data_IF_576872822120
#
_entry.id   IF_576872822120
#
_cell.length_a   1.000
_cell.length_b   1.000
_cell.length_c   1.000
_cell.angle_alpha   90.00
_cell.angle_beta   90.00
_cell.angle_gamma   90.00
#
_symmetry.space_group_name_H-M   'P 1'
#
loop_
_entity.id
_entity.type
_entity.pdbx_description
1 polymer ?
#
# COMPACT_ATOMS: atom_id res chain seq x y z
N UNK A 1 -22.05 -11.99 15.52
CA UNK A 1 -21.85 -10.84 16.14
C UNK A 1 -23.34 -10.03 15.77
N UNK A 2 -23.74 -10.39 17.10
CA UNK A 2 -25.24 -9.44 17.96
C UNK A 2 -24.94 -8.07 17.69
N UNK A 3 -25.86 -6.92 17.16
CA UNK A 3 -25.90 -5.41 17.35
C UNK A 3 -25.32 -4.86 18.19
N UNK A 4 -25.15 -5.50 19.56
CA UNK A 4 -24.76 -5.53 20.49
C UNK A 4 -23.19 -5.95 21.04
N UNK A 5 -23.04 -6.55 20.35
CA UNK A 5 -21.59 -6.86 20.31
C UNK A 5 -20.80 -5.95 19.70
N UNK A 6 -21.23 -4.69 18.68
CA UNK A 6 -20.47 -3.57 18.00
C UNK A 6 -20.31 -2.57 18.79
N UNK A 7 -19.05 -2.41 19.37
CA UNK A 7 -19.49 -0.95 20.03
C UNK A 7 -19.07 0.38 19.17
N UNK A 8 -19.41 0.41 18.07
CA UNK A 8 -19.11 1.19 17.14
C UNK A 8 -19.89 1.44 16.27
N UNK A 9 -20.21 2.92 15.34
CA UNK A 9 -21.01 3.00 14.73
C UNK A 9 -21.34 2.96 13.02
N UNK A 10 -20.00 1.86 13.10
CA UNK A 10 -19.69 1.00 11.68
C UNK A 10 -20.67 -0.11 11.48
N UNK A 11 -21.44 -0.31 11.06
CA UNK A 11 -22.67 -1.41 11.00
C UNK A 11 -22.38 -2.33 9.51
N UNK A 12 -21.69 -3.75 10.31
CA UNK A 12 -21.96 -4.45 9.16
C UNK A 12 -23.21 -5.38 9.13
N UNK A 13 -23.61 -4.93 8.01
CA UNK A 13 -24.76 -6.39 7.78
C UNK A 13 -24.77 -7.59 7.70
N UNK A 14 -25.05 -8.33 8.38
CA UNK A 14 -25.16 -9.49 8.10
C UNK A 14 -26.25 -10.57 7.32
N UNK A 15 -26.55 -9.94 6.71
CA UNK A 15 -28.04 -10.35 5.64
C UNK A 15 -27.90 -10.87 4.93
N UNK A 16 -28.59 -12.08 4.49
CA UNK A 16 -28.15 -12.10 2.36
C UNK A 16 -28.91 -11.48 1.84
N UNK A 17 -28.31 -10.38 1.29
CA UNK A 17 -28.66 -9.87 0.18
C UNK A 17 -29.01 -10.50 -1.10
N UNK A 18 -30.53 -10.71 -2.01
CA UNK A 18 -30.82 -11.03 -3.00
C UNK A 18 -29.78 -10.52 -3.80
N UNK A 19 -29.26 -11.15 -5.23
CA UNK A 19 -28.24 -10.97 -6.21
C UNK A 19 -28.61 -9.45 -6.77
N UNK A 20 -30.11 -9.53 -7.26
CA UNK A 20 -30.52 -8.12 -7.51
C UNK A 20 -29.64 -6.62 -6.62
N UNK A 21 -30.03 -7.38 -4.91
CA UNK A 21 -29.51 -6.06 -4.45
C UNK A 21 -27.90 -5.92 -4.36
N UNK A 22 -27.27 -6.55 -4.30
CA UNK A 22 -26.41 -6.83 -4.37
C UNK A 22 -25.62 -6.04 -5.77
N UNK A 23 -26.06 -6.10 -6.81
CA UNK A 23 -26.32 -5.39 -8.17
C UNK A 23 -26.69 -4.07 -7.98
N UNK A 24 -27.31 -3.73 -7.00
CA UNK A 24 -28.01 -2.13 -6.89
C UNK A 24 -26.93 -1.37 -5.85
N UNK A 25 -26.65 -2.56 -5.09
CA UNK A 25 -25.19 -2.10 -3.94
C UNK A 25 -24.17 -1.41 -4.76
N UNK A 26 -23.39 -2.13 -5.80
CA UNK A 26 -22.50 -2.32 -6.39
C UNK A 26 -22.60 -1.73 -7.70
N UNK A 27 -23.70 -0.58 -8.12
CA UNK A 27 -24.11 0.35 -9.25
C UNK A 27 -22.71 1.48 -9.03
N UNK A 28 -22.41 1.69 -10.07
CA UNK A 28 -21.62 3.62 -10.16
C UNK A 28 -22.29 4.34 -9.34
N UNK A 29 -21.42 5.18 -8.21
CA UNK A 29 -22.14 6.03 -7.50
C UNK A 29 -21.60 7.39 -8.05
N UNK A 30 -22.69 8.14 -8.33
CA UNK A 30 -22.06 9.52 -8.27
C UNK A 30 -21.14 10.37 -7.73
N UNK A 31 -19.86 10.62 -7.78
CA UNK A 31 -19.22 11.46 -6.81
C UNK A 31 -19.66 12.96 -6.52
N UNK A 32 -19.39 13.47 -5.66
CA UNK A 32 -20.22 14.68 -5.57
C UNK A 32 -19.22 15.87 -4.52
N UNK A 33 -19.65 16.86 -4.44
CA UNK A 33 -18.67 18.14 -3.67
C UNK A 33 -17.07 18.23 -4.02
N UNK A 34 -16.97 18.16 -5.61
CA UNK A 34 -15.82 18.16 -6.12
C UNK A 34 -14.89 19.89 -5.34
N UNK A 35 -13.80 19.54 -4.98
CA UNK A 35 -12.77 20.61 -4.88
C UNK A 35 -11.55 20.52 -5.35
N UNK A 36 -10.86 21.19 -5.82
CA UNK A 36 -9.35 21.00 -6.09
C UNK A 36 -8.49 21.58 -5.36
N UNK A 37 -7.42 20.99 -4.87
CA UNK A 37 -6.51 21.82 -3.98
C UNK A 37 -4.58 21.94 -4.87
N UNK A 38 -4.67 23.16 -4.92
CA UNK A 38 -3.15 23.24 -5.72
C UNK A 38 -2.55 24.37 -5.06
N UNK A 39 -1.29 24.57 -5.79
CA UNK A 39 -0.38 25.50 -5.33
C UNK A 39 -1.36 26.85 -5.02
N UNK A 40 -2.31 27.26 -5.21
CA UNK A 40 -2.89 28.64 -5.03
C UNK A 40 -3.74 28.55 -3.93
N UNK A 41 -4.37 27.06 -3.43
CA UNK A 41 -5.34 26.85 -2.61
C UNK A 41 -6.93 26.28 -2.83
N UNK A 42 -7.35 26.06 -2.45
CA UNK A 42 -8.88 25.18 -2.79
C UNK A 42 -9.71 25.75 -3.71
N UNK A 43 -10.00 25.16 -4.14
CA UNK A 43 -11.31 25.89 -5.67
C UNK A 43 -12.58 25.04 -6.12
N UNK A 44 -13.55 25.35 -6.07
CA UNK A 44 -14.72 24.53 -6.44
C UNK A 44 -14.42 23.91 -7.92
N UNK A 45 -14.52 22.75 -8.17
CA UNK A 45 -14.48 22.64 -9.82
C UNK A 45 -16.19 21.59 -10.08
N UNK A 46 -16.19 22.17 -11.39
CA UNK A 46 -17.46 21.65 -12.33
C UNK A 46 -17.25 20.49 -13.04
N UNK A 47 -16.12 19.90 -12.33
CA UNK A 47 -15.43 18.67 -13.16
C UNK A 47 -14.37 17.84 -13.16
N UNK A 48 -13.65 16.71 -13.67
CA UNK A 48 -12.19 16.11 -13.24
C UNK A 48 -11.80 16.91 -14.41
N UNK A 49 -9.74 17.04 -15.13
CA UNK A 49 -9.51 17.09 -15.91
C UNK A 49 -8.80 15.87 -16.53
N UNK A 50 -9.65 15.99 -18.14
CA UNK A 50 -9.31 14.64 -18.65
C UNK A 50 -8.56 14.91 -19.72
N UNK A 51 -7.75 14.24 -20.36
CA UNK A 51 -6.70 14.11 -21.64
C UNK A 51 -7.64 14.00 -22.57
N UNK A 52 -6.91 14.14 -24.12
CA UNK A 52 -7.78 14.01 -25.69
C UNK A 52 -8.17 12.54 -25.71
N UNK A 53 -7.97 11.51 -24.90
CA UNK A 53 -8.85 10.29 -24.41
C UNK A 53 -9.58 10.60 -23.70
N UNK A 54 -9.90 11.60 -22.69
CA UNK A 54 -11.13 11.26 -21.57
C UNK A 54 -11.11 10.82 -20.47
N UNK A 55 -8.99 10.46 -20.74
CA UNK A 55 -8.44 9.81 -19.15
C UNK A 55 -8.58 10.58 -17.81
N UNK A 56 -8.97 10.59 -16.85
CA UNK A 56 -8.51 11.46 -16.14
C UNK A 56 -7.49 11.57 -15.61
N UNK A 57 -7.07 13.30 -15.16
CA UNK A 57 -5.77 13.16 -14.99
C UNK A 57 -4.74 13.62 -13.66
N UNK A 58 -6.24 14.26 -12.99
CA UNK A 58 -6.45 14.82 -11.60
C UNK A 58 -6.13 13.13 -10.77
N UNK A 59 -5.21 14.30 -9.53
CA UNK A 59 -4.92 12.91 -8.64
C UNK A 59 -6.36 12.84 -7.47
N UNK A 60 -6.50 11.97 -7.28
CA UNK A 60 -7.90 12.00 -6.30
C UNK A 60 -7.89 10.90 -4.73
N UNK A 61 -8.84 12.03 -4.32
CA UNK A 61 -8.89 11.80 -2.58
C UNK A 61 -10.37 11.43 -2.69
N UNK A 62 -10.69 10.56 -1.71
CA UNK A 62 -12.07 10.38 -2.51
C UNK A 62 -12.80 10.02 -0.70
N UNK A 63 -13.41 10.48 0.20
CA UNK A 63 -14.38 10.45 1.18
C UNK A 63 -15.37 9.57 0.90
N UNK A 64 -15.70 8.23 1.55
CA UNK A 64 -16.68 7.42 1.69
C UNK A 64 -16.11 5.67 2.04
N UNK A 65 -17.49 5.26 1.73
CA UNK A 65 -17.28 3.83 1.91
C UNK A 65 -16.60 2.89 0.25
N UNK A 66 -15.47 2.76 0.63
CA UNK A 66 -14.37 1.91 -0.22
C UNK A 66 -14.78 0.90 -1.26
N UNK A 67 -15.61 0.06 -0.87
CA UNK A 67 -16.26 -1.01 -1.68
C UNK A 67 -17.47 -0.21 -2.57
N UNK A 68 -18.24 0.80 -2.09
CA UNK A 68 -19.19 1.58 -3.24
C UNK A 68 -17.73 2.46 -4.26
N UNK A 69 -16.97 3.21 -3.36
CA UNK A 69 -15.97 3.93 -4.28
C UNK A 69 -15.10 3.29 -5.39
N UNK A 70 -14.92 2.21 -5.29
CA UNK A 70 -13.82 1.22 -5.98
C UNK A 70 -14.95 0.50 -6.77
N UNK A 71 -16.20 -0.22 -6.89
CA UNK A 71 -17.22 -0.15 -8.03
C UNK A 71 -17.25 1.16 -8.87
N UNK A 72 -17.85 2.09 -8.09
CA UNK A 72 -17.42 3.60 -9.00
C UNK A 72 -16.49 3.69 -9.57
N UNK A 73 -15.43 3.34 -9.69
CA UNK A 73 -14.07 3.82 -9.92
C UNK A 73 -13.92 2.54 -11.35
N UNK A 74 -14.90 1.32 -11.32
CA UNK A 74 -14.48 0.86 -12.41
C UNK A 74 -14.27 1.25 -13.82
N UNK A 75 -15.74 2.23 -14.06
CA UNK A 75 -15.82 2.53 -15.10
C UNK A 75 -14.31 3.70 -15.59
N UNK A 76 -13.97 4.19 -14.65
CA UNK A 76 -12.84 5.39 -15.50
C UNK A 76 -11.46 4.60 -15.17
N UNK A 77 -11.62 3.44 -14.08
CA UNK A 77 -10.06 3.10 -13.99
C UNK A 77 -9.86 1.37 -14.31
N UNK A 78 -10.70 0.59 -14.66
CA UNK A 78 -10.59 -1.07 -15.18
C UNK A 78 -9.47 -0.90 -15.86
N UNK A 79 -8.66 -1.85 -15.32
CA UNK A 79 -7.20 -2.44 -16.37
C UNK A 79 -6.03 -1.18 -16.44
N UNK A 80 -6.36 -0.10 -15.62
CA UNK A 80 -5.34 1.76 -15.54
C UNK A 80 -4.41 1.57 -14.42
N UNK A 81 -4.89 1.07 -13.07
CA UNK A 81 -4.21 1.02 -11.77
C UNK A 81 -2.87 0.18 -12.09
N UNK A 82 -1.49 0.26 -11.98
CA UNK A 82 -0.22 0.13 -11.77
C UNK A 82 -0.19 -0.40 -10.79
N UNK A 83 -0.61 -0.25 -9.80
CA UNK A 83 0.15 -0.28 -8.40
C UNK A 83 -1.31 -0.08 -7.26
N UNK A 84 -1.68 -1.17 -6.58
CA UNK A 84 -2.48 -1.10 -5.19
C UNK A 84 -1.59 -0.90 -3.86
N UNK A 85 -1.33 -0.07 -3.12
CA UNK A 85 -0.91 -0.56 -2.29
C UNK A 85 -2.49 -0.42 -0.68
N UNK A 86 -2.50 -1.66 0.07
CA UNK A 86 -3.36 -1.26 1.46
C UNK A 86 -2.69 -2.02 2.82
N UNK A 87 -3.18 -1.26 3.77
CA UNK A 87 -3.45 -1.22 4.83
C UNK A 87 -4.68 -1.52 5.77
N UNK A 88 -4.83 -2.62 5.44
CA UNK A 88 -6.25 -2.67 6.16
C UNK A 88 -6.47 -3.27 7.10
N UNK A 89 -7.58 -2.65 8.13
CA UNK A 89 -7.41 -3.85 9.36
C UNK A 89 -7.05 -4.96 10.15
N UNK A 90 -6.44 -5.07 11.06
CA UNK A 90 -5.52 -6.11 11.34
C UNK A 90 -6.62 -7.10 12.25
N UNK A 91 -7.74 -6.70 12.51
CA UNK A 91 -8.84 -7.27 13.49
C UNK A 91 -8.13 -7.79 14.72
N UNK A 92 -7.37 -7.01 15.25
CA UNK A 92 -6.60 -7.23 16.47
C UNK A 92 -7.76 -6.58 17.75
N UNK A 93 -8.82 -6.45 17.48
CA UNK A 93 -9.66 -6.28 18.72
C UNK A 93 -9.48 -5.45 19.46
N UNK A 94 -8.59 -4.11 19.20
CA UNK A 94 -7.99 -3.10 19.86
C UNK A 94 -9.59 -1.98 19.59
N UNK A 95 -9.79 -1.59 20.58
CA UNK A 95 -10.89 -0.30 20.51
C UNK A 95 -10.65 0.71 20.51
N UNK A 96 -8.87 0.98 20.66
CA UNK A 96 -8.35 2.23 20.36
C UNK A 96 -8.28 2.99 19.39
N UNK A 97 -8.48 2.30 18.45
CA UNK A 97 -8.45 3.06 16.66
C UNK A 97 -9.10 3.41 16.37
N UNK A 98 -9.05 4.81 15.71
CA UNK A 98 -9.97 5.48 14.87
C UNK A 98 -10.54 5.27 14.44
N UNK A 99 -10.90 3.62 13.67
CA UNK A 99 -11.79 2.99 12.73
C UNK A 99 -11.97 1.81 13.60
N UNK A 100 -12.92 0.49 12.98
CA UNK A 100 -13.01 -0.41 13.68
C UNK A 100 -11.84 -1.76 13.17
N UNK A 101 -11.50 -2.30 14.38
CA UNK A 101 -10.52 -3.48 14.14
C UNK A 101 -11.14 -4.85 15.47
N UNK A 102 -12.09 -4.48 15.48
CA UNK A 102 -12.82 -5.69 16.12
C UNK A 102 -13.96 -6.57 15.24
N UNK A 103 -13.88 -7.45 14.48
CA UNK A 103 -14.59 -7.76 13.09
C UNK A 103 -14.72 -9.18 13.71
N UNK A 104 -16.06 -9.95 13.53
CA UNK A 104 -15.89 -11.88 13.64
C UNK A 104 -14.68 -11.84 12.53
N UNK A 105 -14.17 -13.14 12.50
CA UNK A 105 -13.03 -13.95 11.71
C UNK A 105 -14.12 -13.42 10.15
N UNK A 106 -14.96 -14.21 9.85
CA UNK A 106 -15.48 -14.55 8.68
C UNK A 106 -16.06 -13.68 8.52
N UNK A 107 -16.25 -11.97 8.75
CA UNK A 107 -16.78 -11.18 8.50
C UNK A 107 -15.99 -10.04 7.51
N UNK A 108 -14.69 -10.25 8.38
CA UNK A 108 -13.27 -9.55 8.18
C UNK A 108 -12.85 -9.91 6.46
N UNK A 109 -12.97 -11.79 6.71
CA UNK A 109 -12.71 -12.45 5.21
C UNK A 109 -13.50 -11.91 3.95
N UNK A 110 -15.06 -12.06 4.20
CA UNK A 110 -15.91 -11.21 3.64
C UNK A 110 -15.73 -9.81 3.10
N UNK A 111 -15.28 -8.95 3.72
CA UNK A 111 -14.85 -7.47 4.01
C UNK A 111 -13.83 -7.56 3.14
N UNK A 112 -12.73 -8.31 2.82
CA UNK A 112 -11.54 -8.13 2.58
C UNK A 112 -11.72 -8.41 1.03
N UNK A 113 -12.46 -9.93 0.40
CA UNK A 113 -12.36 -10.76 -0.90
C UNK A 113 -13.36 -9.48 -1.60
N UNK A 114 -14.33 -8.81 -1.33
CA UNK A 114 -15.29 -8.29 -2.29
C UNK A 114 -14.53 -7.11 -2.51
N UNK A 115 -13.81 -6.49 -1.52
CA UNK A 115 -12.98 -5.33 -1.90
C UNK A 115 -11.74 -5.73 -2.92
N UNK A 116 -10.70 -6.98 -2.48
CA UNK A 116 -9.70 -7.49 -3.66
C UNK A 116 -11.20 -7.82 -5.01
N UNK A 117 -11.49 -8.40 -4.88
CA UNK A 117 -12.38 -9.27 -6.28
C UNK A 117 -12.64 -7.52 -6.98
N UNK A 118 -12.72 -6.49 -6.56
CA UNK A 118 -12.90 -5.32 -7.37
C UNK A 118 -11.36 -4.75 -7.85
N UNK A 119 -10.97 -4.59 -6.81
CA UNK A 119 -9.27 -3.81 -7.06
C UNK A 119 -8.53 -5.00 -7.69
N UNK A 120 -8.64 -6.43 -8.06
CA UNK A 120 -8.28 -6.83 -9.33
C UNK A 120 -8.65 -6.82 -10.72
N UNK A 121 -10.21 -5.99 -11.04
CA UNK A 121 -10.33 -5.43 -11.75
C UNK A 121 -10.13 -4.07 -12.31
N UNK A 122 -9.50 -3.47 -11.77
CA UNK A 122 -8.81 -1.90 -11.47
C UNK A 122 -7.38 -2.40 -12.03
N UNK A 123 -6.67 -3.18 -11.81
CA UNK A 123 -5.30 -3.29 -11.62
C UNK A 123 -4.96 -3.53 -13.08
N UNK A 124 -4.11 -2.39 -13.94
CA UNK A 124 -3.28 -3.52 -15.54
C UNK A 124 -3.21 -4.45 -15.09
N UNK A 125 -2.81 -5.34 -16.55
CA UNK A 125 -2.55 -6.78 -16.69
C UNK A 125 -1.00 -6.85 -16.20
N UNK A 126 -0.45 -5.94 -16.39
CA UNK A 126 1.26 -5.91 -15.58
C UNK A 126 1.50 -5.27 -14.39
N UNK A 127 0.11 -4.90 -13.59
CA UNK A 127 0.35 -4.64 -12.24
C UNK A 127 0.22 -5.45 -11.27
N UNK A 128 0.42 -4.69 -9.97
CA UNK A 128 0.58 -5.53 -8.51
C UNK A 128 -0.30 -4.71 -7.58
N UNK A 129 -0.23 -5.81 -6.71
CA UNK A 129 -0.42 -5.31 -5.26
C UNK A 129 -0.09 -6.02 -4.32
N UNK A 130 0.08 -4.87 -3.15
CA UNK A 130 0.93 -5.05 -1.89
C UNK A 130 -0.17 -5.14 -0.74
N UNK A 131 -0.96 -6.04 0.15
CA UNK A 131 -1.24 -6.17 1.29
C UNK A 131 -0.39 -6.30 2.70
N UNK A 132 -0.58 -5.21 3.45
CA UNK A 132 0.23 -5.49 4.84
C UNK A 132 -0.56 -5.88 5.84
N UNK A 133 -0.23 -6.48 6.57
CA UNK A 133 -1.07 -7.45 7.66
C UNK A 133 -0.17 -7.55 8.36
N UNK A 134 -0.61 -8.12 10.00
CA UNK A 134 -0.05 -8.65 10.90
C UNK A 134 -0.10 -9.96 11.03
N UNK A 135 -0.24 -10.96 12.13
CA UNK A 135 -0.26 -12.31 12.35
C UNK A 135 -1.21 -12.28 12.71
N UNK A 136 -2.64 -11.48 13.44
CA UNK A 136 -3.63 -12.23 12.83
C UNK A 136 -4.56 -12.22 11.67
N UNK A 137 -4.10 -11.52 10.38
CA UNK A 137 -5.15 -12.29 9.79
C UNK A 137 -3.85 -12.28 8.33
N UNK A 138 -2.69 -12.07 8.51
CA UNK A 138 -1.56 -12.27 7.29
C UNK A 138 -1.52 -13.81 6.36
N UNK A 139 -2.27 -14.59 7.22
CA UNK A 139 -2.16 -16.00 6.79
C UNK A 139 -3.72 -16.40 5.91
N UNK A 140 -4.88 -16.32 6.74
CA UNK A 140 -5.93 -15.88 5.93
C UNK A 140 -5.85 -15.01 4.92
N UNK A 141 -5.77 -13.59 5.31
CA UNK A 141 -5.15 -12.89 3.54
C UNK A 141 -4.94 -13.18 2.60
N UNK A 142 -3.37 -14.38 3.12
CA UNK A 142 -3.14 -15.27 1.77
C UNK A 142 -3.65 -16.21 0.95
N UNK A 143 -4.81 -16.71 1.77
CA UNK A 143 -5.58 -17.70 1.46
C UNK A 143 -6.55 -17.09 0.52
N UNK A 144 -7.31 -16.13 1.24
CA UNK A 144 -8.26 -14.55 0.21
C UNK A 144 -7.36 -14.27 -0.86
N UNK A 145 -5.97 -13.97 -0.63
CA UNK A 145 -5.31 -13.71 -2.04
C UNK A 145 -5.43 -14.56 -3.34
N UNK A 146 -4.88 -15.98 -2.81
CA UNK A 146 -4.70 -16.94 -3.74
C UNK A 146 -5.68 -17.29 -4.80
N UNK A 147 -7.20 -17.26 -3.81
CA UNK A 147 -8.58 -17.42 -4.53
C UNK A 147 -8.86 -16.34 -5.28
N UNK A 148 -8.77 -14.80 -4.85
CA UNK A 148 -8.75 -13.88 -6.00
C UNK A 148 -7.91 -13.38 -6.59
N UNK A 149 -6.38 -13.64 -6.56
CA UNK A 149 -5.29 -13.19 -7.88
C UNK A 149 -4.47 -14.74 -7.87
N UNK A 150 -4.95 -16.00 -8.01
CA UNK A 150 -4.45 -16.76 -8.10
C UNK A 150 -3.08 -17.61 -7.60
N UNK A 151 -3.15 -18.62 -6.94
CA UNK A 151 -1.67 -19.01 -6.33
C UNK A 151 -0.61 -19.02 -7.42
N UNK A 152 -0.71 -18.70 -8.36
CA UNK A 152 0.54 -18.84 -9.26
C UNK A 152 1.12 -17.35 -9.62
N UNK A 153 0.53 -16.27 -9.42
CA UNK A 153 0.36 -14.84 -9.32
C UNK A 153 1.02 -14.26 -7.49
N UNK A 154 1.22 -15.39 -7.11
CA UNK A 154 2.16 -14.66 -5.54
C UNK A 154 3.47 -14.57 -6.16
N UNK A 155 3.67 -13.46 -5.62
CA UNK A 155 5.28 -13.15 -5.81
C UNK A 155 6.38 -13.43 -4.91
N UNK A 156 5.76 -12.71 -3.27
CA UNK A 156 6.94 -13.09 -2.62
C UNK A 156 6.07 -12.38 -1.24
N UNK A 157 6.09 -13.12 -0.32
CA UNK A 157 5.75 -12.36 1.32
C UNK A 157 7.25 -11.60 1.83
N UNK A 158 6.83 -10.60 2.06
CA UNK A 158 8.09 -9.11 3.00
C UNK A 158 7.70 -9.83 4.42
N UNK A 159 8.95 -9.27 5.07
CA UNK A 159 8.76 -9.02 6.12
C UNK A 159 9.56 -7.88 6.65
N UNK A 160 8.73 -6.83 7.21
CA UNK A 160 8.95 -5.55 7.80
C UNK A 160 9.33 -5.76 9.11
N UNK A 161 10.72 -5.90 9.45
CA UNK A 161 10.85 -5.66 10.58
C UNK A 161 10.26 -4.38 11.83
N UNK A 162 9.37 -4.32 12.56
CA UNK A 162 8.85 -3.20 13.35
C UNK A 162 10.32 -2.75 14.11
N UNK A 163 11.23 -3.20 14.82
CA UNK A 163 12.06 -2.96 16.30
C UNK A 163 10.84 -2.74 16.93
N UNK A 164 11.85 -2.03 17.94
CA UNK A 164 10.80 -1.67 19.46
C UNK A 164 10.26 -2.74 20.43
N UNK A 165 11.19 -3.36 20.81
CA UNK A 165 10.83 -5.14 21.58
C UNK A 165 10.66 -4.81 23.38
N UNK A 166 10.72 -3.19 23.56
CA UNK A 166 10.84 -2.48 25.17
C UNK A 166 9.26 -2.65 25.53
N UNK A 167 9.10 -2.10 26.56
CA UNK A 167 8.61 -1.52 27.26
C UNK A 167 7.27 -2.82 27.36
N UNK A 168 5.63 -2.82 27.10
CA UNK A 168 4.79 -3.51 27.49
C UNK A 168 4.81 -4.55 26.93
N UNK A 169 5.16 -4.46 25.69
CA UNK A 169 5.91 -5.80 24.58
C UNK A 169 6.21 -6.65 25.74
N UNK A 170 7.37 -6.48 26.00
CA UNK A 170 8.29 -7.67 27.37
C UNK A 170 7.42 -8.50 28.25
N UNK A 171 6.35 -7.96 28.21
CA UNK A 171 5.22 -8.31 29.13
C UNK A 171 4.57 -9.38 28.77
N UNK A 172 4.63 -9.74 27.26
CA UNK A 172 4.30 -11.06 26.54
C UNK A 172 4.84 -12.34 27.25
N UNK A 173 3.88 -13.31 27.41
CA UNK A 173 4.41 -15.00 28.38
C UNK A 173 5.15 -15.35 26.73
N UNK A 174 5.10 -15.30 25.84
CA UNK A 174 6.08 -15.83 24.39
C UNK A 174 6.79 -14.54 23.91
N UNK A 175 7.14 -15.14 21.99
CA UNK A 175 7.88 -14.41 21.66
C UNK A 175 7.87 -13.40 21.56
N UNK A 176 7.82 -12.09 21.41
CA UNK A 176 7.37 -10.51 21.40
C UNK A 176 7.50 -10.53 19.61
N UNK A 177 6.26 -10.08 18.87
CA UNK A 177 6.31 -9.84 17.69
C UNK A 177 6.92 -8.79 17.42
N UNK A 178 7.93 -8.80 16.43
CA UNK A 178 8.92 -7.68 15.79
C UNK A 178 8.85 -7.54 14.57
N UNK A 179 7.18 -7.97 13.74
CA UNK A 179 7.35 -8.01 12.46
C UNK A 179 5.90 -7.37 11.86
N UNK A 180 5.71 -7.41 10.61
CA UNK A 180 4.55 -7.25 9.93
C UNK A 180 4.97 -8.07 8.58
N UNK A 181 3.95 -8.33 7.79
CA UNK A 181 3.65 -9.25 7.01
C UNK A 181 3.10 -8.30 5.65
N UNK A 182 4.05 -8.38 4.85
CA UNK A 182 3.36 -7.52 3.24
C UNK A 182 3.25 -8.75 1.86
N UNK A 183 2.20 -9.16 1.68
CA UNK A 183 1.89 -10.16 0.88
C UNK A 183 1.88 -9.37 -0.61
N UNK A 184 3.60 -9.77 -1.31
CA UNK A 184 3.07 -9.50 -2.79
C UNK A 184 2.48 -10.16 -3.71
N UNK A 185 1.93 -9.75 -4.31
CA UNK A 185 0.82 -10.48 -5.84
C UNK A 185 1.23 -9.56 -7.24
N UNK A 186 1.01 -10.05 -8.09
CA UNK A 186 0.80 -9.36 -9.42
C UNK A 186 -0.77 -9.95 -9.80
N UNK A 187 -1.07 -8.89 -10.88
CA UNK A 187 -2.68 -9.76 -11.67
C UNK A 187 -2.52 -11.14 -12.26
N UNK A 188 -1.09 -10.80 -13.17
CA UNK A 188 -0.79 -11.97 -14.24
C UNK A 188 0.84 -12.43 -13.95
N UNK A 189 1.17 -13.41 -14.88
CA UNK A 189 2.45 -13.63 -14.39
C UNK A 189 3.56 -12.59 -15.12
N UNK A 190 3.28 -11.81 -16.28
CA UNK A 190 3.71 -10.71 -16.85
C UNK A 190 3.36 -9.33 -16.05
N UNK A 191 4.13 -8.95 -14.83
CA UNK A 191 3.80 -8.25 -14.24
C UNK A 191 5.53 -6.94 -14.64
N UNK A 192 5.07 -5.40 -13.97
CA UNK A 192 6.27 -4.92 -14.03
C UNK A 192 7.06 -4.58 -12.62
N UNK A 193 8.25 -4.71 -12.67
CA UNK A 193 9.25 -5.06 -11.20
C UNK A 193 10.61 -4.28 -12.03
N UNK A 194 10.51 -3.11 -10.59
CA UNK A 194 11.68 -2.29 -10.71
C UNK A 194 13.20 -2.92 -9.87
N UNK A 195 13.87 -4.05 -9.92
CA UNK A 195 15.03 -4.00 -9.02
C UNK A 195 15.75 -2.58 -8.31
N UNK A 196 15.63 -2.92 -6.87
CA UNK A 196 16.54 -1.58 -6.37
C UNK A 196 17.36 -2.67 -5.36
N UNK A 197 18.41 -1.52 -5.51
CA UNK A 197 19.66 -2.24 -5.08
C UNK A 197 20.42 -1.31 -3.98
N UNK A 198 21.01 -1.76 -3.12
CA UNK A 198 21.53 -0.76 -1.83
C UNK A 198 22.59 -0.84 -2.10
N UNK A 199 23.45 0.44 -2.07
CA UNK A 199 24.65 0.14 -2.04
C UNK A 199 25.51 -0.62 -1.12
N UNK A 200 27.16 -1.12 -1.80
CA UNK A 200 27.65 -1.74 -1.14
C UNK A 200 28.16 -2.08 -0.05
N UNK A 201 28.09 -2.42 1.28
CA UNK A 201 28.82 -1.95 2.29
C UNK A 201 30.33 -2.51 2.34
N UNK A 202 31.20 -2.15 3.65
CA UNK A 202 32.74 -2.05 3.12
C UNK A 202 33.14 -3.52 2.98
N UNK A 203 32.75 -4.64 3.78
CA UNK A 203 32.50 -5.55 3.24
C UNK A 203 32.14 -6.74 2.46
N UNK A 204 31.68 -6.15 1.68
CA UNK A 204 31.18 -6.49 0.36
C UNK A 204 32.21 -5.57 -0.76
N UNK A 205 32.29 -4.45 -0.81
CA UNK A 205 33.41 -3.67 -1.59
C UNK A 205 34.65 -4.56 -1.62
N UNK A 206 34.94 -5.25 -0.42
CA UNK A 206 36.42 -5.72 -0.32
C UNK A 206 35.96 -6.97 -1.02
N UNK A 207 35.11 -7.62 -1.58
CA UNK A 207 35.15 -8.79 -2.45
C UNK A 207 35.33 -8.65 -3.66
N UNK A 208 35.82 -6.93 -4.21
CA UNK A 208 36.29 -7.11 -5.42
C UNK A 208 37.82 -6.63 -5.59
N UNK A 209 38.22 -7.67 -5.63
CA UNK A 209 39.51 -8.25 -5.33
C UNK A 209 40.40 -7.85 -6.42
N UNK A 210 39.61 -8.43 -7.05
CA UNK A 210 40.43 -8.71 -9.07
C UNK A 210 40.72 -6.89 -9.11
N UNK A 211 41.82 -7.83 -10.22
CA UNK A 211 42.00 -6.25 -10.75
C UNK A 211 42.42 -6.28 -12.04
N UNK A 212 41.89 -6.00 -13.22
CA UNK A 212 42.17 -5.89 -15.07
C UNK A 212 43.36 -5.69 -15.39
N UNK A 213 43.42 -5.55 -16.80
CA UNK A 213 44.76 -4.76 -16.85
C UNK A 213 44.78 -3.73 -17.16
N UNK A 214 43.00 -2.82 -17.41
CA UNK A 214 43.05 -1.21 -17.00
C UNK A 214 42.95 -0.18 -15.98
N UNK A 215 43.17 -1.79 -14.65
CA UNK A 215 43.40 -1.37 -13.54
C UNK A 215 41.59 -1.26 -12.64
N UNK A 216 40.75 -1.92 -13.51
CA UNK A 216 39.39 -1.76 -13.28
C UNK A 216 39.04 -3.23 -11.86
N UNK A 217 38.91 -3.09 -10.86
CA UNK A 217 38.28 -3.58 -9.62
C UNK A 217 37.01 -4.57 -10.49
N UNK A 218 37.13 -5.78 -10.17
CA UNK A 218 35.99 -7.03 -10.59
C UNK A 218 36.19 -7.87 -9.42
N UNK A 219 35.01 -8.61 -9.21
CA UNK A 219 34.96 -9.95 -8.55
C UNK A 219 34.13 -10.92 -9.15
N UNK A 220 34.46 -12.36 -8.97
CA UNK A 220 34.38 -13.58 -9.77
C UNK A 220 33.14 -14.05 -9.72
N UNK A 221 31.92 -14.04 -10.07
CA UNK A 221 30.45 -14.49 -10.06
C UNK A 221 30.14 -15.92 -10.40
N UNK A 222 31.00 -16.26 -11.52
CA UNK A 222 31.23 -17.62 -11.62
C UNK A 222 32.36 -17.96 -12.45
N UNK A 223 32.55 -18.80 -12.80
CA UNK A 223 34.15 -19.59 -13.44
C UNK A 223 34.10 -18.37 -14.49
N UNK A 224 33.48 -18.15 -15.24
CA UNK A 224 33.64 -17.63 -16.46
C UNK A 224 32.84 -16.38 -16.71
N UNK A 225 32.50 -15.61 -15.56
CA UNK A 225 32.06 -14.64 -15.27
C UNK A 225 32.53 -13.59 -14.38
N UNK A 226 32.99 -12.07 -14.67
CA UNK A 226 33.34 -11.11 -14.00
C UNK A 226 32.45 -10.02 -13.44
N UNK A 227 32.15 -9.72 -12.55
CA UNK A 227 31.44 -8.43 -12.27
C UNK A 227 32.33 -7.05 -12.05
N UNK A 228 32.41 -6.29 -13.04
CA UNK A 228 33.51 -5.05 -12.29
C UNK A 228 32.54 -3.92 -11.40
N UNK A 229 33.51 -3.42 -10.58
CA UNK A 229 32.69 -2.75 -9.70
C UNK A 229 31.82 -1.52 -10.51
N UNK A 230 32.33 -0.89 -11.25
CA UNK A 230 32.14 0.47 -12.31
C UNK A 230 30.28 0.21 -12.71
N UNK A 231 30.57 -1.38 -12.66
CA UNK A 231 28.80 -1.66 -13.71
C UNK A 231 28.22 -2.59 -12.54
N UNK A 232 28.57 -2.21 -11.24
CA UNK A 232 27.77 -2.91 -10.13
C UNK A 232 26.70 -2.51 -9.06
N UNK A 233 25.16 -2.11 -9.65
CA UNK A 233 24.27 -1.40 -9.38
C UNK A 233 24.35 -1.54 -7.61
N UNK A 234 24.84 -2.57 -6.73
CA UNK A 234 24.80 -2.84 -5.32
C UNK A 234 24.32 -4.29 -5.29
N UNK A 235 23.66 -4.82 -4.11
CA UNK A 235 23.11 -5.59 -3.56
C UNK A 235 21.19 -5.44 -3.84
N UNK A 236 21.06 -6.20 -4.27
CA UNK A 236 19.34 -6.26 -4.73
C UNK A 236 18.78 -6.67 -3.03
N UNK A 237 17.64 -5.74 -2.48
CA UNK A 237 16.59 -6.04 -1.42
C UNK A 237 16.31 -7.46 -1.51
N UNK A 238 16.41 -8.33 -0.50
CA UNK A 238 15.93 -9.17 -0.27
C UNK A 238 14.13 -8.97 0.27
N UNK A 239 13.44 -10.05 0.77
CA UNK A 239 12.29 -10.20 1.31
C UNK A 239 12.12 -9.31 3.00
N UNK A 240 13.44 -9.84 3.14
CA UNK A 240 13.63 -9.35 4.54
C UNK A 240 13.98 -8.06 5.09
N UNK A 241 12.85 -6.72 5.37
CA UNK A 241 12.99 -5.40 5.56
C UNK A 241 13.48 -4.88 6.53
N UNK A 242 14.87 -5.13 7.39
CA UNK A 242 14.99 -4.53 8.77
C UNK A 242 15.80 -3.07 8.64
N UNK A 243 15.84 -2.41 7.45
CA UNK A 243 16.34 -0.92 7.23
C UNK A 243 15.79 0.07 6.63
N UNK A 244 14.34 -0.40 7.16
CA UNK A 244 13.27 0.64 7.44
C UNK A 244 12.70 0.64 8.57
N UNK A 245 12.67 1.72 9.60
CA UNK A 245 12.89 1.72 10.60
C UNK A 245 10.76 1.97 10.99
N UNK A 246 10.33 1.30 12.23
CA UNK A 246 9.26 2.13 12.05
C UNK A 246 8.81 2.90 13.28
N UNK A 247 7.85 4.02 13.01
CA UNK A 247 7.84 4.49 14.21
C UNK A 247 7.69 4.22 15.59
N UNK A 248 7.27 3.14 15.86
CA UNK A 248 7.79 2.66 17.38
C UNK A 248 9.43 3.04 17.63
N UNK A 249 10.04 3.00 17.02
CA UNK A 249 11.45 2.83 17.20
C UNK A 249 11.69 4.23 16.77
N UNK A 250 11.14 5.10 16.38
CA UNK A 250 11.50 6.52 16.09
C UNK A 250 10.73 7.34 15.77
N UNK A 251 11.08 8.21 17.25
CA UNK A 251 9.93 9.07 17.47
C UNK A 251 9.89 10.81 17.69
N UNK A 252 10.34 10.80 17.07
CA UNK A 252 11.33 12.11 16.29
C UNK A 252 11.21 12.17 14.66
N UNK A 253 10.22 11.76 14.46
CA UNK A 253 10.32 11.95 12.38
C UNK A 253 9.31 13.32 12.80
N UNK A 254 9.47 14.20 11.73
CA UNK A 254 8.80 14.90 10.99
C UNK A 254 7.51 14.26 10.38
N UNK A 255 7.78 13.04 9.70
CA UNK A 255 6.58 13.22 8.87
C UNK A 255 5.26 12.22 10.41
N UNK A 256 5.76 12.47 11.36
CA UNK A 256 4.62 11.26 11.93
C UNK A 256 3.53 12.27 12.57
N UNK A 257 2.04 11.85 11.82
CA UNK A 257 1.18 12.52 12.99
C UNK A 257 0.68 11.81 13.71
N UNK A 258 -0.69 11.93 14.57
CA UNK A 258 -1.49 11.72 15.68
C UNK A 258 -2.27 10.78 15.30
N UNK A 259 -1.78 9.60 14.90
CA UNK A 259 -2.32 8.22 14.06
C UNK A 259 -1.64 7.42 14.30
N UNK A 260 -2.21 5.92 14.85
CA UNK A 260 -1.99 4.95 15.37
C UNK A 260 -1.85 4.14 13.73
N UNK A 261 -0.87 3.20 13.76
CA UNK A 261 -1.00 2.40 12.25
C UNK A 261 -0.35 3.15 11.33
N UNK A 262 0.49 4.36 11.44
CA UNK A 262 0.74 5.09 10.09
C UNK A 262 1.99 4.35 9.64
N UNK A 263 2.46 4.33 8.57
CA UNK A 263 3.32 3.50 7.87
C UNK A 263 4.10 4.70 7.66
N UNK A 264 5.66 4.48 7.77
CA UNK A 264 6.46 5.53 7.26
C UNK A 264 7.29 5.74 5.92
N UNK A 265 7.38 6.62 5.30
CA UNK A 265 7.26 7.10 3.95
C UNK A 265 8.15 6.18 2.96
N UNK A 266 8.85 5.82 3.84
CA UNK A 266 10.47 5.26 3.59
C UNK A 266 10.08 3.86 2.86
N UNK A 267 8.98 3.30 3.39
CA UNK A 267 8.75 1.94 3.24
C UNK A 267 7.80 2.12 1.79
N UNK A 268 6.33 2.87 1.79
CA UNK A 268 5.80 3.20 0.44
C UNK A 268 6.65 3.54 -0.48
N UNK A 269 7.38 4.46 -0.07
CA UNK A 269 9.00 4.94 -1.17
C UNK A 269 9.50 3.57 -2.17
N UNK A 270 9.59 2.57 -0.89
CA UNK A 270 10.00 0.94 -1.77
C UNK A 270 9.29 0.41 -2.56
N UNK A 271 7.93 0.15 -2.06
CA UNK A 271 7.09 -0.41 -2.76
C UNK A 271 6.47 0.64 -4.14
N UNK A 272 6.44 1.66 -4.12
CA UNK A 272 5.71 2.55 -5.21
C UNK A 272 6.92 2.08 -6.46
N UNK A 273 8.59 1.99 -5.87
CA UNK A 273 9.60 1.93 -7.08
C UNK A 273 9.71 0.89 -7.47
N UNK A 274 9.65 0.06 -6.71
CA UNK A 274 9.48 -1.13 -7.29
C UNK A 274 8.78 -2.04 -7.90
N UNK A 275 7.39 -1.31 -8.54
CA UNK A 275 6.32 -1.92 -9.23
C UNK A 275 5.58 -1.29 -9.27
N UNK A 276 5.89 0.52 -9.71
CA UNK A 276 5.52 1.61 -10.46
C UNK A 276 6.67 2.46 -11.41
N UNK A 277 6.34 3.21 -12.42
CA UNK A 277 6.85 4.82 -12.76
C UNK A 277 6.48 5.51 -13.24
N UNK A 278 7.27 6.77 -13.31
CA UNK A 278 6.49 7.89 -13.49
C UNK A 278 5.26 8.40 -14.30
N UNK A 279 4.20 8.68 -13.94
CA UNK A 279 3.23 8.78 -14.83
C UNK A 279 1.86 7.42 -14.56
N UNK A 280 2.35 6.34 -13.96
CA UNK A 280 1.82 5.32 -13.09
C UNK A 280 0.89 5.94 -12.48
N UNK A 281 -0.90 4.81 -12.39
CA UNK A 281 -1.54 5.21 -11.12
C UNK A 281 -1.37 4.30 -9.70
N UNK A 282 -0.98 4.65 -8.82
CA UNK A 282 -1.26 4.25 -7.59
C UNK A 282 -2.59 4.38 -7.06
N UNK A 283 -3.12 3.10 -6.61
CA UNK A 283 -4.41 3.22 -5.87
C UNK A 283 -4.15 2.31 -3.83
N UNK A 284 -4.95 3.39 -3.44
CA UNK A 284 -4.54 3.20 -1.57
C UNK A 284 -5.98 3.39 -1.35
N UNK A 285 -6.92 2.11 -1.33
CA UNK A 285 -8.27 2.25 -0.68
C UNK A 285 -8.24 2.31 1.34
N UNK A 286 -7.79 1.94 1.50
CA UNK A 286 -7.33 2.12 3.04
C UNK A 286 -6.60 3.47 3.43
N UNK A 287 -6.49 4.85 2.79
CA UNK A 287 -6.11 5.81 3.09
C UNK A 287 -5.22 6.40 4.35
N UNK A 288 -5.92 6.31 5.45
CA UNK A 288 -5.28 6.26 6.79
C UNK A 288 -4.71 7.88 6.86
N UNK A 289 -3.94 8.15 7.10
CA UNK A 289 -2.92 9.29 7.17
C UNK A 289 -2.22 9.90 5.70
N UNK A 290 -2.84 9.01 4.52
CA UNK A 290 -2.11 9.68 2.91
C UNK A 290 -0.97 9.02 2.71
N UNK A 291 0.07 8.81 3.50
CA UNK A 291 1.30 8.14 3.47
C UNK A 291 1.42 7.62 1.75
N UNK A 292 0.74 6.55 1.11
CA UNK A 292 0.94 6.47 -0.10
C UNK A 292 0.82 7.04 -1.05
N UNK A 293 -0.27 8.44 -0.68
CA UNK A 293 -0.44 9.54 -1.76
C UNK A 293 0.63 10.48 -1.98
N UNK A 294 0.98 10.83 -0.74
CA UNK A 294 1.65 11.87 -0.58
C UNK A 294 3.26 11.27 -1.21
N UNK A 295 3.76 9.87 -0.91
CA UNK A 295 4.76 9.31 -1.50
C UNK A 295 4.89 9.28 -2.93
N UNK A 296 3.37 8.92 -3.30
CA UNK A 296 3.24 8.76 -4.80
C UNK A 296 3.01 10.07 -5.68
N UNK A 297 3.37 11.15 -5.29
CA UNK A 297 2.88 12.71 -5.69
C UNK A 297 4.68 12.69 -5.40
N UNK A 298 5.43 12.83 -4.80
CA UNK A 298 6.83 13.22 -4.77
C UNK A 298 7.50 12.54 -5.73
N UNK A 299 7.28 11.21 -5.80
CA UNK A 299 7.39 10.52 -6.87
C UNK A 299 7.01 10.69 -8.54
N UNK A 300 6.15 11.78 -8.67
CA UNK A 300 5.23 11.84 -10.01
C UNK A 300 4.45 10.67 -10.19
N UNK A 301 3.91 10.10 -9.90
CA UNK A 301 2.74 8.94 -9.88
C UNK A 301 1.53 9.54 -9.96
N UNK A 302 0.71 8.93 -10.34
CA UNK A 302 -0.97 9.78 -10.33
C UNK A 302 -1.59 8.69 -8.94
N UNK A 303 -2.10 9.00 -8.55
CA UNK A 303 -2.86 8.43 -7.13
C UNK A 303 -3.97 8.69 -7.15
N UNK A 304 -4.91 7.46 -6.27
CA UNK A 304 -6.66 7.40 -6.42
C UNK A 304 -6.42 6.73 -4.63
N UNK A 305 -6.34 7.89 -3.55
CA UNK A 305 -7.05 7.50 -2.31
C UNK A 305 -8.33 7.32 -2.05
N UNK A 306 -8.64 6.62 -1.10
CA UNK A 306 -10.19 6.29 -0.39
C UNK A 306 -9.72 6.33 0.94
N UNK A 307 -11.00 7.24 1.65
CA UNK A 307 -10.93 6.47 2.91
C UNK A 307 -12.23 7.44 3.62
N UNK A 308 -12.44 5.94 4.32
CA UNK A 308 -14.22 6.44 4.83
C UNK A 308 -14.62 7.69 6.04
N UNK A 309 -13.61 7.57 7.03
CA UNK A 309 -13.27 7.86 8.16
C UNK A 309 -13.20 9.85 8.00
N UNK A 310 -14.03 10.42 8.45
CA UNK A 310 -13.62 12.14 9.01
C UNK A 310 -12.14 12.48 8.93
N UNK A 311 -11.34 12.03 9.38
CA UNK A 311 -10.35 12.41 9.45
C UNK A 311 -9.41 12.85 8.30
N UNK A 312 -10.23 12.19 7.48
CA UNK A 312 -9.89 12.53 5.81
C UNK A 312 -9.62 13.94 5.80
N UNK A 313 -10.41 14.51 6.26
CA UNK A 313 -9.68 16.32 6.05
C UNK A 313 -8.02 16.92 7.10
N UNK A 314 -8.97 16.17 8.17
CA UNK A 314 -7.43 16.08 8.85
C UNK A 314 -5.69 15.71 8.74
N UNK A 315 -6.00 14.52 8.59
CA UNK A 315 -4.77 13.79 8.17
C UNK A 315 -4.43 13.77 6.45
N UNK A 316 -5.07 12.76 6.11
CA UNK A 316 -4.42 12.76 4.18
C UNK A 316 -4.76 14.54 3.43
N UNK A 317 -5.77 14.60 3.80
CA UNK A 317 -5.72 15.71 2.84
C UNK A 317 -4.79 16.99 3.54
N UNK A 318 -4.56 17.26 4.59
CA UNK A 318 -3.80 18.42 5.37
C UNK A 318 -2.05 17.92 5.02
N UNK A 319 -1.87 16.65 4.57
CA UNK A 319 -0.44 15.95 4.61
C UNK A 319 -0.26 16.44 2.49
N UNK A 320 -1.34 15.99 2.24
CA UNK A 320 -1.63 16.55 0.61
C UNK A 320 -1.30 17.56 0.30
N UNK A 321 -1.75 18.82 1.19
CA UNK A 321 -1.54 20.19 0.74
C UNK A 321 -0.01 20.80 1.17
N UNK A 322 0.66 20.58 2.47
CA UNK A 322 1.64 20.34 2.44
C UNK A 322 2.98 19.77 1.29
N UNK A 323 2.48 18.95 0.71
CA UNK A 323 2.89 18.05 0.07
C UNK A 323 3.03 19.14 -1.43
N UNK A 324 2.12 19.05 -1.85
CA UNK A 324 1.83 19.82 -3.00
C UNK A 324 2.63 20.86 -2.76
N UNK A 325 2.47 22.20 -2.14
CA UNK A 325 3.17 23.37 -1.55
C UNK A 325 4.94 23.34 -1.60
N UNK A 326 5.51 21.74 -1.48
CA UNK A 326 6.55 21.50 -1.60
C UNK A 326 7.37 21.70 -0.23
N UNK A 327 6.77 20.99 0.36
CA UNK A 327 7.43 20.55 1.74
C UNK A 327 7.13 19.01 2.41
#
# INVERSE_FOLDING_TARGET
MTKEDQKRDEIFYNETLAPDDINRLLDAKVFTNFKRIDKKGEHKLDGLNRDEKGIIKDNLIIKGNNLLALASLKKEFAGKVKLIYIDPPYNTGNDGFKYNDSFNHSSWLVFMRNRLEIARQLLSDDGSIYIQLDYNEAHYGKIIMDEVFGRNNFQREIIWKLGGLAGYKSLANNFIRGHETILFYSKTQNFSFNKIYLPYNEAQLKRFSGVDKEGKKYKIITKDKKLYLDNAKGVPISDLWDDIASFQTVVNSQEIMDFDGQKPEKLLLRIIESSSNKGDIVLDYHAGTGTTLAVAHKMGRQYVGIEQMDYIHELPESRLKKVIAGE
#
